data_IF_743129425892
#
_entry.id   IF_743129425892
#
_cell.length_a   1.000
_cell.length_b   1.000
_cell.length_c   1.000
_cell.angle_alpha   90.00
_cell.angle_beta   90.00
_cell.angle_gamma   90.00
#
_symmetry.space_group_name_H-M   'P 1'
#
loop_
_entity.id
_entity.type
_entity.pdbx_description
1 polymer ?
#
# COMPACT_ATOMS: atom_id res chain seq x y z
N UNK A 1 19.08 10.33 1.62
CA UNK A 1 17.98 10.49 0.87
C UNK A 1 17.24 8.76 1.39
N UNK A 2 16.41 8.52 2.10
CA UNK A 2 15.52 7.70 2.19
C UNK A 2 14.53 6.95 0.86
N UNK A 3 14.70 6.31 0.36
CA UNK A 3 14.33 5.77 -1.02
C UNK A 3 13.44 4.60 -0.72
N UNK A 4 11.95 4.87 -0.82
CA UNK A 4 11.40 3.93 -0.30
C UNK A 4 11.01 2.88 -1.72
N UNK A 5 10.76 1.78 -1.98
CA UNK A 5 10.70 0.88 -2.49
C UNK A 5 9.18 0.95 -2.01
N UNK A 6 8.36 0.87 -3.47
CA UNK A 6 7.13 0.67 -3.58
C UNK A 6 6.43 -0.36 -4.82
N UNK A 7 5.15 -0.42 -4.92
CA UNK A 7 4.29 -1.35 -5.54
C UNK A 7 3.10 -0.62 -5.67
N UNK A 8 2.88 0.58 -6.56
CA UNK A 8 1.91 1.21 -6.99
C UNK A 8 0.63 0.44 -7.82
N UNK A 9 -0.59 0.54 -7.30
CA UNK A 9 -1.62 -0.34 -8.31
C UNK A 9 -2.31 0.10 -8.39
N UNK A 10 -2.90 0.70 -9.70
CA UNK A 10 -3.89 1.53 -9.95
C UNK A 10 -5.40 0.73 -10.25
N UNK A 11 -6.19 1.30 -10.25
CA UNK A 11 -7.62 1.02 -10.40
C UNK A 11 -7.91 0.31 -11.80
N UNK A 12 -7.77 0.77 -12.34
CA UNK A 12 -7.32 -0.47 -13.74
C UNK A 12 -6.58 -1.85 -13.74
N UNK A 13 -6.18 -1.86 -12.48
CA UNK A 13 -5.36 -3.15 -12.45
C UNK A 13 -3.69 -3.25 -13.28
N UNK A 14 -3.07 -2.14 -13.68
CA UNK A 14 -1.46 -1.82 -13.94
C UNK A 14 -1.06 -1.78 -12.73
N UNK A 15 -0.05 -2.47 -12.58
CA UNK A 15 1.25 -2.12 -11.70
C UNK A 15 2.43 -1.72 -12.00
N UNK A 16 2.89 -0.60 -11.13
CA UNK A 16 4.26 -0.16 -11.49
C UNK A 16 4.98 -0.84 -10.22
N UNK A 17 6.12 -0.78 -10.56
CA UNK A 17 7.43 -1.19 -9.44
C UNK A 17 8.39 0.19 -9.55
N UNK A 18 8.92 0.53 -8.09
CA UNK A 18 9.95 1.73 -8.49
C UNK A 18 10.26 2.19 -7.40
N UNK A 19 10.95 3.42 -7.03
CA UNK A 19 11.40 3.82 -5.60
C UNK A 19 10.59 5.11 -5.46
N UNK A 20 10.42 6.22 -4.64
CA UNK A 20 9.72 7.41 -4.53
C UNK A 20 10.21 7.88 -3.21
N UNK A 21 10.62 9.19 -3.36
CA UNK A 21 11.33 10.36 -2.28
C UNK A 21 10.32 11.04 -1.89
N UNK A 22 9.15 11.06 -2.71
CA UNK A 22 8.46 12.52 -2.14
C UNK A 22 6.88 11.86 -2.29
N UNK A 23 6.37 11.06 -1.91
CA UNK A 23 5.17 10.57 -1.57
C UNK A 23 4.90 11.21 -0.36
N UNK A 24 3.21 11.75 -0.68
CA UNK A 24 2.56 12.21 0.73
C UNK A 24 0.83 11.85 0.67
N UNK A 25 0.32 11.46 1.66
CA UNK A 25 -0.93 11.19 1.87
C UNK A 25 -1.56 12.58 1.74
N UNK A 26 -0.85 13.34 2.18
CA UNK A 26 -1.90 14.85 1.55
C UNK A 26 -1.64 15.50 0.56
N UNK A 27 -0.94 15.02 -0.51
CA UNK A 27 -0.49 15.41 -2.17
C UNK A 27 -0.89 14.61 -2.93
N UNK A 28 -2.05 15.09 -3.98
CA UNK A 28 -2.79 14.18 -5.12
C UNK A 28 -1.85 13.96 -6.10
N UNK A 29 -0.48 13.86 -6.00
CA UNK A 29 0.18 12.80 -6.75
C UNK A 29 1.43 13.42 -6.26
N UNK A 30 3.18 12.18 -6.40
CA UNK A 30 3.75 12.10 -6.27
C UNK A 30 4.55 11.30 -7.76
N UNK A 31 5.81 10.93 -7.53
CA UNK A 31 7.21 10.97 -8.47
C UNK A 31 7.38 9.14 -8.19
N UNK A 32 7.28 8.48 -9.30
CA UNK A 32 7.73 7.00 -9.20
C UNK A 32 8.99 6.99 -10.14
N UNK A 33 10.31 6.50 -9.60
CA UNK A 33 11.43 6.42 -10.74
C UNK A 33 11.40 4.88 -11.10
N UNK A 34 11.11 4.10 -11.93
CA UNK A 34 10.77 2.82 -12.57
C UNK A 34 12.16 2.30 -12.16
N UNK A 35 11.53 0.49 -11.39
CA UNK A 35 12.77 -0.48 -11.36
C UNK A 35 13.79 -0.40 -12.64
N UNK A 36 12.51 -0.89 -13.78
CA UNK A 36 13.35 -1.00 -15.11
C UNK A 36 13.76 0.31 -15.40
N UNK A 37 13.63 1.45 -15.18
CA UNK A 37 14.05 2.57 -15.92
C UNK A 37 16.00 2.63 -16.32
N UNK A 38 15.72 3.01 -17.81
CA UNK A 38 17.61 3.03 -17.95
C UNK A 38 18.19 4.41 -17.31
N UNK A 39 19.64 4.25 -17.42
CA UNK A 39 20.24 5.78 -16.77
C UNK A 39 19.80 7.13 -16.78
N UNK A 40 19.35 7.88 -16.19
CA UNK A 40 18.44 9.32 -16.37
C UNK A 40 17.41 9.30 -17.17
N UNK A 41 16.65 7.96 -16.70
CA UNK A 41 15.07 7.85 -17.13
C UNK A 41 14.42 9.49 -16.08
N UNK A 42 13.48 9.62 -16.51
CA UNK A 42 12.47 10.93 -15.51
C UNK A 42 11.87 9.93 -14.66
N UNK A 43 11.42 10.32 -13.48
CA UNK A 43 10.49 9.81 -13.12
C UNK A 43 9.33 9.69 -13.65
N UNK A 44 8.08 8.93 -13.33
CA UNK A 44 7.08 8.99 -13.53
C UNK A 44 5.85 9.98 -12.88
N UNK A 45 5.08 10.66 -13.23
CA UNK A 45 3.83 11.10 -11.96
C UNK A 45 2.94 10.20 -11.81
N UNK A 46 2.80 10.19 -10.56
CA UNK A 46 1.59 9.48 -10.72
C UNK A 46 0.83 10.31 -9.67
N UNK A 47 -0.91 10.07 -10.11
CA UNK A 47 -2.14 10.46 -9.48
C UNK A 47 -2.46 9.40 -8.26
N UNK A 48 -2.35 9.87 -7.12
CA UNK A 48 -3.42 9.18 -6.20
C UNK A 48 -4.98 8.73 -6.11
N UNK A 49 -5.59 9.84 -6.75
CA UNK A 49 -6.89 9.06 -7.59
C UNK A 49 -6.97 8.17 -8.72
N UNK A 50 -5.90 7.42 -9.40
CA UNK A 50 -5.77 6.61 -10.19
C UNK A 50 -5.17 5.35 -9.35
N UNK A 51 -5.06 5.59 -8.29
CA UNK A 51 -4.61 4.45 -7.56
C UNK A 51 -5.59 3.88 -6.43
N UNK A 52 -5.65 2.31 -7.05
CA UNK A 52 -6.08 1.45 -5.32
C UNK A 52 -4.96 1.35 -3.92
N UNK A 53 -3.87 1.59 -4.30
CA UNK A 53 -3.21 1.50 -2.97
C UNK A 53 -1.10 1.75 -3.25
N UNK A 54 -0.51 2.55 -3.19
CA UNK A 54 0.31 2.28 -2.50
C UNK A 54 1.00 0.75 -1.55
N UNK A 55 2.34 -0.28 -2.02
CA UNK A 55 2.52 -0.66 -1.08
C UNK A 55 4.03 -0.42 -0.97
N UNK A 56 3.99 0.19 0.35
CA UNK A 56 5.47 0.00 0.47
C UNK A 56 6.32 -1.30 0.77
N UNK A 57 7.36 -1.96 0.11
CA UNK A 57 8.30 -3.40 0.57
C UNK A 57 9.59 -3.21 0.80
N UNK A 58 9.68 -4.46 1.44
CA UNK A 58 11.34 -4.62 1.66
C UNK A 58 11.81 -4.74 0.58
N UNK A 59 11.76 -5.70 -0.75
CA UNK A 59 12.06 -5.86 -2.22
C UNK A 59 11.29 -6.01 -3.15
N UNK A 60 11.67 -6.22 -4.07
CA UNK A 60 10.87 -6.49 -5.42
C UNK A 60 11.03 -7.66 -5.56
N UNK A 61 11.85 -8.61 -5.23
CA UNK A 61 11.71 -9.73 -5.26
C UNK A 61 10.62 -10.98 -4.23
N UNK A 62 10.05 -10.29 -3.77
CA UNK A 62 9.58 -11.20 -3.05
C UNK A 62 8.64 -12.28 -3.51
N UNK A 63 8.37 -13.49 -2.45
CA UNK A 63 7.83 -14.25 -3.22
C UNK A 63 6.22 -14.58 -3.52
N UNK A 64 6.52 -14.54 -5.11
CA UNK A 64 4.86 -14.49 -5.33
C UNK A 64 3.49 -15.62 -5.00
N UNK A 65 4.44 -16.74 -4.48
CA UNK A 65 3.73 -17.71 -4.41
C UNK A 65 3.34 -17.86 -2.69
N UNK A 66 3.83 -16.68 -1.87
CA UNK A 66 3.28 -15.98 -0.65
C UNK A 66 1.69 -15.45 -0.52
N UNK A 67 0.99 -15.82 0.03
CA UNK A 67 -0.08 -15.22 0.11
C UNK A 67 -0.04 -15.02 1.69
N UNK A 68 -0.42 -13.56 1.70
CA UNK A 68 -0.07 -12.66 3.19
C UNK A 68 -1.31 -13.58 3.94
N UNK A 69 -1.45 -13.84 5.21
CA UNK A 69 -2.26 -14.29 6.11
C UNK A 69 -2.97 -12.90 6.78
N UNK A 70 -4.14 -13.28 6.99
CA UNK A 70 -4.97 -12.36 7.19
C UNK A 70 -6.25 -12.43 8.73
N UNK A 71 -5.24 -13.21 9.65
CA UNK A 71 -5.07 -13.09 11.14
C UNK A 71 -3.61 -12.74 11.15
N UNK A 72 -3.80 -12.32 12.75
CA UNK A 72 -3.27 -11.88 13.52
C UNK A 72 -2.29 -12.38 14.73
N UNK A 73 -1.25 -12.83 14.73
CA UNK A 73 -0.60 -13.74 15.85
C UNK A 73 -1.11 -13.55 17.45
N UNK A 74 -1.66 -14.80 17.46
CA UNK A 74 -2.54 -14.32 18.91
C UNK A 74 -1.31 -14.40 20.40
N UNK A 75 -0.26 -14.16 19.96
CA UNK A 75 0.75 -15.02 20.71
C UNK A 75 1.75 -12.98 20.93
N UNK A 76 1.42 -12.11 20.00
CA UNK A 76 2.22 -11.17 20.07
C UNK A 76 0.57 -9.79 20.00
N UNK A 77 0.74 -8.74 20.80
CA UNK A 77 0.11 -7.72 20.46
C UNK A 77 0.02 -6.83 19.27
N UNK A 78 -1.08 -6.82 18.70
CA UNK A 78 -1.11 -5.74 17.33
C UNK A 78 -1.04 -3.95 18.14
N UNK A 79 0.18 -3.45 17.19
CA UNK A 79 0.60 -2.43 17.55
C UNK A 79 -0.68 -1.36 16.60
N UNK A 80 -1.72 -0.54 17.51
CA UNK A 80 -2.50 0.37 16.15
C UNK A 80 -3.89 -0.46 16.58
N UNK A 81 -4.79 -0.28 16.19
CA UNK A 81 -6.49 -0.40 15.89
C UNK A 81 -6.50 -1.58 14.62
N UNK A 82 -7.22 -2.52 14.91
CA UNK A 82 -7.19 -3.89 13.96
C UNK A 82 -8.04 -3.35 12.84
N UNK A 83 -8.09 -3.20 11.82
CA UNK A 83 -9.19 -3.10 10.70
C UNK A 83 -8.92 -3.97 9.13
N UNK A 84 -10.32 -4.21 8.51
CA UNK A 84 -10.22 -4.72 7.69
C UNK A 84 -10.49 -4.26 6.10
N UNK A 85 -10.34 -4.22 5.22
CA UNK A 85 -10.18 -3.57 4.09
C UNK A 85 -10.69 -4.53 2.83
N UNK A 86 -11.84 -4.09 2.32
CA UNK A 86 -12.25 -4.56 1.00
C UNK A 86 -12.67 -4.04 0.32
N UNK A 87 -11.76 -3.91 -1.25
CA UNK A 87 -11.43 -3.31 -2.43
C UNK A 87 -12.68 -3.92 -2.73
N UNK A 88 -12.97 -2.76 -4.16
CA UNK A 88 -13.70 -2.74 -5.00
C UNK A 88 -13.57 -4.01 -5.72
N UNK A 89 -12.77 -4.31 -6.38
CA UNK A 89 -12.20 -5.49 -6.81
C UNK A 89 -12.35 -6.50 -6.30
N UNK A 90 -12.94 -6.96 -4.77
CA UNK A 90 -12.88 -7.93 -3.99
C UNK A 90 -11.54 -8.20 -3.15
N UNK A 91 -10.73 -7.77 -3.59
CA UNK A 91 -9.40 -7.99 -2.48
C UNK A 91 -10.16 -7.61 -1.26
N UNK A 92 -9.35 -8.32 0.08
CA UNK A 92 -9.27 -7.91 1.16
C UNK A 92 -7.90 -8.10 1.87
N UNK A 93 -7.70 -6.59 2.98
CA UNK A 93 -7.11 -6.42 3.44
C UNK A 93 -6.64 -6.54 4.63
N UNK A 94 -6.34 -6.74 5.75
CA UNK A 94 -6.28 -7.27 7.10
C UNK A 94 -4.87 -6.52 7.93
N UNK A 95 -5.42 -6.23 9.07
CA UNK A 95 -3.91 -5.17 9.16
C UNK A 95 -3.88 -4.41 10.25
N UNK A 96 -3.20 -3.17 11.00
CA UNK A 96 -3.54 -2.21 12.13
C UNK A 96 -3.29 -1.11 11.62
N UNK A 97 -4.11 0.12 11.44
CA UNK A 97 -4.15 1.43 11.48
C UNK A 97 -3.73 2.49 12.76
N UNK A 98 -3.16 3.78 12.40
CA UNK A 98 -3.38 4.53 13.21
C UNK A 98 -3.96 5.24 13.68
N UNK A 99 -4.67 5.25 12.34
CA UNK A 99 -6.15 6.32 12.30
C UNK A 99 -6.61 6.61 10.72
N UNK A 100 -7.85 6.20 10.72
CA UNK A 100 -8.95 5.75 9.71
C UNK A 100 -10.11 6.98 9.66
N UNK A 101 -10.03 7.75 8.84
CA UNK A 101 -11.00 9.16 8.77
C UNK A 101 -11.79 8.57 7.00
N UNK A 102 -13.17 8.39 6.98
CA UNK A 102 -13.54 7.91 5.19
C UNK A 102 -13.35 9.25 4.81
N UNK A 103 -13.51 10.33 5.14
CA UNK A 103 -13.26 11.47 4.33
C UNK A 103 -11.59 12.14 3.57
N UNK A 104 -10.94 11.08 4.48
CA UNK A 104 -9.57 11.46 3.80
C UNK A 104 -8.86 10.31 2.83
N UNK A 105 -8.34 11.46 1.88
CA UNK A 105 -8.28 10.62 0.63
C UNK A 105 -7.41 9.30 0.75
N UNK A 106 -6.95 8.73 1.79
CA UNK A 106 -6.75 7.28 2.24
C UNK A 106 -5.96 7.69 3.47
N UNK A 107 -5.40 6.47 3.84
CA UNK A 107 -5.08 5.67 5.42
C UNK A 107 -3.85 4.60 5.02
N UNK A 108 -3.24 4.43 5.85
CA UNK A 108 -2.43 3.45 6.34
C UNK A 108 -3.01 2.27 7.06
N UNK A 109 -2.40 1.27 6.46
CA UNK A 109 -2.60 0.03 7.27
C UNK A 109 -1.32 -1.11 7.23
N UNK A 110 -0.44 -1.44 7.87
CA UNK A 110 0.30 -2.49 8.52
C UNK A 110 -0.03 -3.80 8.35
N UNK A 111 0.23 -4.70 7.41
CA UNK A 111 -0.61 -6.18 6.94
C UNK A 111 -0.67 -6.87 8.90
N UNK A 112 -1.25 -7.25 8.94
CA UNK A 112 -1.58 -8.41 10.17
C UNK A 112 -0.20 -9.65 10.21
N UNK A 113 0.49 -10.09 8.76
CA UNK A 113 1.56 -10.83 8.63
C UNK A 113 2.43 -10.09 8.60
N UNK A 114 3.59 -10.10 9.88
CA UNK A 114 4.56 -10.24 9.67
C UNK A 114 5.52 -10.69 8.72
N UNK A 115 5.54 -11.59 8.06
CA UNK A 115 6.26 -12.14 7.23
C UNK A 115 5.74 -11.57 5.55
N UNK A 116 4.83 -10.88 5.89
CA UNK A 116 4.51 -10.05 4.59
C UNK A 116 5.85 -9.24 3.69
N UNK A 117 5.43 -9.33 2.71
CA UNK A 117 6.70 -8.35 1.99
C UNK A 117 6.35 -6.82 2.22
N UNK A 118 5.09 -6.60 2.15
CA UNK A 118 4.37 -5.62 2.37
C UNK A 118 4.94 -4.98 3.95
N UNK A 119 5.72 -3.65 4.40
CA UNK A 119 6.04 -3.32 5.41
C UNK A 119 4.71 -2.04 5.92
N UNK A 120 4.01 -1.48 5.03
CA UNK A 120 3.00 -0.63 5.23
C UNK A 120 1.98 -0.62 3.91
N UNK A 121 1.09 0.10 4.17
CA UNK A 121 0.16 0.19 2.53
C UNK A 121 -0.52 1.60 2.69
N UNK A 122 -0.65 2.38 1.51
CA UNK A 122 -1.56 3.62 1.46
C UNK A 122 -2.80 2.89 0.65
N UNK A 123 -3.55 2.98 1.62
CA UNK A 123 -5.22 2.48 1.10
C UNK A 123 -5.97 3.80 0.39
N UNK A 124 -5.91 4.11 -0.53
CA UNK A 124 -7.17 5.05 -1.16
C UNK A 124 -8.47 4.58 -0.99
N UNK A 125 -8.84 5.59 -0.30
CA UNK A 125 -10.44 5.65 0.41
C UNK A 125 -11.15 5.15 -0.53
N UNK A 126 -11.11 6.14 -1.88
CA UNK A 126 -11.76 5.80 -3.07
C UNK A 126 -11.75 4.50 -3.64
N UNK A 127 -11.11 3.59 -3.61
CA UNK A 127 -10.68 2.12 -3.93
C UNK A 127 -11.83 1.31 -3.46
N UNK A 128 -11.86 1.40 -1.75
CA UNK A 128 -12.71 0.71 -1.14
C UNK A 128 -13.73 0.54 -1.40
N UNK A 129 -14.43 -0.56 -0.68
CA UNK A 129 -16.15 -1.24 -0.78
C UNK A 129 -16.63 -0.78 0.39
N UNK A 130 -15.28 -1.60 1.39
CA UNK A 130 -16.12 -1.67 3.00
C UNK A 130 -14.58 -1.48 3.71
N UNK A 131 -14.92 -0.54 4.64
CA UNK A 131 -13.74 -0.50 5.49
C UNK A 131 -13.99 -0.59 6.84
N UNK A 132 -13.82 -1.45 7.72
CA UNK A 132 -14.06 -1.67 9.38
C UNK A 132 -13.28 -2.39 10.21
N UNK A 133 -12.97 -1.52 11.22
CA UNK A 133 -12.52 -1.88 12.86
C UNK A 133 -12.40 -3.59 13.32
N UNK A 134 -11.83 -4.57 13.31
CA UNK A 134 -11.87 -5.61 14.34
C UNK A 134 -12.10 -5.60 15.44
#
# INVERSE_FOLDING_TARGET
>A
MIQNKIVARYLDGRVEKGTTTDFSPNKDLFHLAPLEAQPGGKPMEIRISDMKAVFFVRDFTGNRDYNDRKEFDSAKPAVGRRIKVIFKDGELMVGTTQGYQPNRPGFFVVPADEKSNVERCFVVTASTKEVAFL
#
